data_IF_112852438195
#
_entry.id   IF_112852438195
#
_cell.length_a   1.000
_cell.length_b   1.000
_cell.length_c   1.000
_cell.angle_alpha   90.00
_cell.angle_beta   90.00
_cell.angle_gamma   90.00
#
_symmetry.space_group_name_H-M   'P 1'
#
loop_
_entity.id
_entity.type
_entity.pdbx_description
1 polymer ?
#
# COMPACT_ATOMS: atom_id res chain seq x y z
N UNK A 1 -14.38 28.69 2.70
CA UNK A 1 -13.97 28.04 1.70
C UNK A 1 -14.36 26.19 1.57
N UNK A 2 -15.56 26.06 0.77
CA UNK A 2 -16.09 25.05 0.70
C UNK A 2 -15.96 24.43 -0.28
N UNK A 3 -15.48 23.50 -0.57
CA UNK A 3 -15.45 22.42 -1.70
C UNK A 3 -16.09 21.56 -2.13
N UNK A 4 -17.31 21.81 -3.10
CA UNK A 4 -17.96 21.13 -3.90
C UNK A 4 -17.46 20.42 -4.84
N UNK A 5 -17.63 18.95 -4.24
CA UNK A 5 -17.51 17.53 -5.13
C UNK A 5 -18.71 17.10 -5.95
N UNK A 6 -19.07 17.33 -7.65
CA UNK A 6 -19.80 16.64 -8.02
C UNK A 6 -19.50 15.32 -8.94
N UNK A 7 -19.97 14.44 -9.04
CA UNK A 7 -19.90 12.87 -9.14
C UNK A 7 -20.57 12.47 -10.39
N UNK A 8 -20.23 12.02 -11.61
CA UNK A 8 -20.62 11.47 -12.34
C UNK A 8 -20.62 10.45 -12.26
N UNK A 9 -21.17 8.93 -11.84
CA UNK A 9 -21.53 7.48 -11.96
C UNK A 9 -22.25 7.18 -13.26
N UNK A 10 -21.31 6.05 -13.76
CA UNK A 10 -22.60 5.07 -14.58
C UNK A 10 -21.96 3.70 -13.91
N UNK A 11 -23.25 3.42 -13.51
CA UNK A 11 -22.95 1.66 -12.67
C UNK A 11 -23.70 0.63 -13.23
N UNK A 12 -22.98 -0.38 -13.90
CA UNK A 12 -24.06 -1.62 -13.46
C UNK A 12 -22.96 -2.58 -12.75
N UNK A 13 -23.69 -2.85 -11.65
CA UNK A 13 -23.57 -4.13 -10.92
C UNK A 13 -22.18 -4.75 -10.96
N UNK A 14 -21.38 -4.92 -9.46
CA UNK A 14 -21.17 -5.58 -8.67
C UNK A 14 -20.62 -5.18 -7.83
N UNK A 15 -21.74 -5.54 -6.40
CA UNK A 15 -21.36 -5.24 -4.82
C UNK A 15 -20.42 -6.14 -4.78
N UNK A 16 -18.98 -6.05 -4.51
CA UNK A 16 -18.47 -6.89 -3.58
C UNK A 16 -17.79 -5.56 -2.56
N UNK A 17 -18.35 -5.91 -1.37
CA UNK A 17 -18.25 -5.04 -0.11
C UNK A 17 -16.54 -5.30 -0.04
N UNK A 18 -15.51 -4.55 0.61
CA UNK A 18 -14.63 -4.59 0.84
C UNK A 18 -14.37 -5.76 2.04
N UNK A 19 -13.27 -6.64 1.94
CA UNK A 19 -13.15 -7.72 2.70
C UNK A 19 -13.46 -7.84 4.20
N UNK A 20 -15.30 -8.74 4.49
CA UNK A 20 -16.12 -7.58 6.34
C UNK A 20 -14.87 -8.39 6.91
N UNK A 21 -15.34 -7.17 7.76
CA UNK A 21 -14.26 -7.13 9.15
C UNK A 21 -14.50 -7.96 9.83
N UNK A 22 -14.05 -9.37 9.88
CA UNK A 22 -14.19 -10.31 10.75
C UNK A 22 -14.29 -10.09 12.31
N UNK A 23 -15.24 -9.57 12.73
CA UNK A 23 -15.69 -9.88 14.27
C UNK A 23 -16.47 -10.36 14.80
N UNK A 24 -15.62 -11.26 15.59
CA UNK A 24 -15.79 -12.52 16.04
C UNK A 24 -17.09 -12.34 16.96
N UNK A 25 -17.90 -12.90 17.18
CA UNK A 25 -19.16 -12.79 18.56
C UNK A 25 -18.67 -13.37 19.87
N UNK A 26 -19.22 -12.65 20.63
CA UNK A 26 -18.66 -13.60 22.16
C UNK A 26 -20.02 -14.40 22.41
N UNK A 27 -19.86 -15.33 23.17
CA UNK A 27 -20.61 -16.18 23.81
C UNK A 27 -21.49 -15.38 24.67
N UNK A 28 -22.64 -16.53 24.86
CA UNK A 28 -24.07 -15.40 25.60
C UNK A 28 -24.01 -15.62 26.98
N UNK A 29 -23.01 -15.53 27.56
CA UNK A 29 -22.19 -15.64 29.09
C UNK A 29 -21.19 -15.81 29.56
N UNK A 30 -20.53 -14.31 29.40
CA UNK A 30 -19.06 -14.54 29.41
C UNK A 30 -18.96 -14.76 31.28
N UNK A 31 -18.16 -15.32 32.07
CA UNK A 31 -18.17 -15.20 33.65
C UNK A 31 -16.49 -15.01 33.87
N UNK A 32 -15.59 -14.96 33.11
CA UNK A 32 -14.12 -15.23 32.89
C UNK A 32 -13.70 -13.38 31.92
N UNK A 33 -13.06 -13.90 31.79
CA UNK A 33 -12.42 -12.41 30.96
C UNK A 33 -12.08 -13.00 29.44
N UNK A 34 -13.21 -11.97 28.96
CA UNK A 34 -13.38 -11.93 27.66
C UNK A 34 -12.52 -10.45 26.26
N UNK A 35 -11.49 -10.97 25.97
CA UNK A 35 -10.85 -9.50 25.18
C UNK A 35 -11.44 -9.37 23.24
N UNK A 36 -11.40 -8.67 23.20
CA UNK A 36 -11.80 -8.50 21.87
C UNK A 36 -11.20 -6.34 21.37
N UNK A 37 -10.66 -7.00 20.13
CA UNK A 37 -9.94 -5.80 19.27
C UNK A 37 -11.11 -4.91 18.59
N UNK A 38 -11.60 -4.35 19.44
CA UNK A 38 -12.58 -3.73 18.41
C UNK A 38 -12.21 -2.37 17.27
N UNK A 39 -10.99 -1.98 17.56
CA UNK A 39 -10.76 -0.80 16.48
C UNK A 39 -9.48 -0.87 16.59
N UNK A 40 -8.70 -0.15 15.47
CA UNK A 40 -7.84 -0.06 14.87
C UNK A 40 -7.85 1.58 14.27
N UNK A 41 -7.46 2.47 14.72
CA UNK A 41 -7.08 3.79 14.15
C UNK A 41 -5.98 3.99 13.78
N UNK A 42 -5.36 5.22 13.01
CA UNK A 42 -3.61 5.35 12.80
C UNK A 42 -3.39 6.57 12.00
N UNK A 43 -2.51 7.15 12.92
CA UNK A 43 -1.97 8.32 12.50
C UNK A 43 -0.16 8.36 12.27
N UNK A 44 -0.15 9.35 11.31
CA UNK A 44 1.44 9.88 11.18
C UNK A 44 1.75 10.00 12.48
N UNK A 45 2.78 9.67 13.25
CA UNK A 45 3.51 9.83 14.17
C UNK A 45 4.13 11.32 14.62
N UNK A 46 4.14 12.06 13.43
CA UNK A 46 4.64 13.51 13.43
C UNK A 46 3.66 14.33 11.93
N UNK A 47 3.65 15.30 12.26
CA UNK A 47 2.78 16.42 11.86
C UNK A 47 3.44 16.83 9.82
N UNK A 48 4.59 16.65 9.54
CA UNK A 48 5.39 16.75 8.54
C UNK A 48 4.97 15.99 7.78
N UNK A 49 4.80 14.26 8.10
CA UNK A 49 4.39 13.45 7.23
C UNK A 49 2.74 13.21 7.18
N UNK A 50 2.33 13.80 8.45
CA UNK A 50 0.83 14.04 8.02
C UNK A 50 0.28 14.41 6.92
N UNK A 51 0.83 15.96 6.80
CA UNK A 51 0.29 16.64 6.09
C UNK A 51 1.16 16.56 4.59
N UNK A 52 1.60 15.92 4.35
CA UNK A 52 2.34 15.16 3.08
C UNK A 52 1.67 14.12 2.70
N UNK A 53 0.98 13.04 3.56
CA UNK A 53 -0.01 12.08 2.58
C UNK A 53 -1.20 11.97 3.30
N UNK A 54 -1.41 12.92 4.24
CA UNK A 54 -3.14 12.67 4.33
C UNK A 54 -4.18 12.86 3.49
N UNK A 55 -4.05 13.52 2.11
CA UNK A 55 -4.81 13.57 1.24
C UNK A 55 -5.21 11.92 0.77
N UNK A 56 -4.39 11.18 0.74
CA UNK A 56 -4.68 9.56 -0.24
C UNK A 56 -4.77 8.24 1.59
N UNK A 57 -4.35 9.25 2.75
CA UNK A 57 -4.25 8.35 3.84
C UNK A 57 -5.25 8.19 4.34
N UNK A 58 -6.05 7.05 5.05
CA UNK A 58 -6.83 6.33 5.72
C UNK A 58 -6.71 7.01 7.28
N UNK A 59 -5.43 7.63 7.63
CA UNK A 59 -5.41 7.87 8.97
C UNK A 59 -6.10 9.37 9.20
N UNK A 60 -6.37 9.96 8.29
CA UNK A 60 -7.44 11.28 9.25
C UNK A 60 -8.09 11.73 7.80
N UNK A 61 -9.21 11.74 7.76
CA UNK A 61 -10.28 12.76 7.25
C UNK A 61 -9.64 14.16 7.60
N UNK A 62 -9.17 14.97 6.76
CA UNK A 62 -8.86 16.52 7.21
C UNK A 62 -9.71 17.05 7.45
N UNK A 63 -9.81 18.07 8.49
CA UNK A 63 -10.16 19.14 9.08
C UNK A 63 -11.62 19.30 7.88
N UNK A 64 -12.50 19.64 8.00
CA UNK A 64 -13.82 19.68 7.15
C UNK A 64 -13.55 19.21 5.49
N UNK A 65 -12.68 17.61 5.44
CA UNK A 65 -13.02 16.78 4.22
C UNK A 65 -13.56 15.35 4.53
N UNK A 66 -14.60 15.08 4.07
CA UNK A 66 -15.78 14.29 4.57
C UNK A 66 -15.73 13.52 3.37
N UNK A 67 -14.59 12.59 3.21
CA UNK A 67 -14.38 11.66 2.01
C UNK A 67 -14.80 10.01 2.85
N UNK A 68 -15.67 9.75 1.40
CA UNK A 68 -15.70 8.20 1.70
C UNK A 68 -14.72 7.32 1.88
N UNK A 69 -14.69 5.95 2.51
CA UNK A 69 -13.72 5.38 3.04
C UNK A 69 -12.87 4.62 1.38
N UNK A 70 -13.95 4.38 0.33
CA UNK A 70 -13.34 3.98 -0.82
C UNK A 70 -12.89 4.66 -1.81
N UNK A 71 -12.33 5.58 -1.48
CA UNK A 71 -11.51 6.70 -1.98
C UNK A 71 -9.99 7.10 -1.25
N UNK A 72 -10.05 6.35 -0.09
CA UNK A 72 -8.45 6.25 0.78
C UNK A 72 -7.52 4.82 -0.57
N UNK A 73 -6.33 5.72 -0.59
CA UNK A 73 -5.43 4.41 -1.95
C UNK A 73 -4.35 4.22 -0.26
N UNK A 74 -3.55 4.44 0.59
CA UNK A 74 -2.81 4.02 1.45
C UNK A 74 -3.56 4.56 2.75
N UNK A 75 -2.85 3.45 3.79
CA UNK A 75 -2.75 3.44 5.36
C UNK A 75 -1.07 3.81 5.81
N UNK A 76 -0.24 3.86 5.27
CA UNK A 76 0.72 4.09 5.55
C UNK A 76 1.56 4.73 4.24
N UNK A 77 2.30 5.27 4.81
CA UNK A 77 4.02 5.08 3.63
C UNK A 77 5.42 4.22 3.54
N UNK A 78 5.94 3.74 2.63
CA UNK A 78 7.32 3.25 2.95
C UNK A 78 8.29 3.80 3.56
N UNK A 79 9.24 2.73 5.23
CA UNK A 79 10.02 3.41 5.77
C UNK A 79 9.25 5.13 6.36
N UNK A 80 8.01 4.80 6.84
CA UNK A 80 7.30 6.15 7.44
C UNK A 80 6.40 5.70 8.82
N UNK A 81 7.02 6.09 9.82
CA UNK A 81 6.22 5.74 10.97
C UNK A 81 4.76 6.22 11.40
N UNK A 82 4.51 5.22 11.83
CA UNK A 82 2.75 5.27 12.06
C UNK A 82 2.42 4.96 13.34
N UNK A 83 1.65 5.68 13.82
CA UNK A 83 1.23 5.44 15.31
C UNK A 83 -0.05 4.69 15.05
N UNK A 84 -0.58 3.28 15.60
CA UNK A 84 -1.57 2.81 15.58
C UNK A 84 -2.30 2.79 17.26
N UNK A 85 -3.58 3.43 17.45
CA UNK A 85 -4.47 3.09 18.26
C UNK A 85 -5.48 2.18 18.41
N UNK A 86 -5.13 1.18 19.06
CA UNK A 86 -5.83 -0.16 18.63
C UNK A 86 -7.04 0.47 20.32
N UNK A 87 -7.89 0.00 19.85
CA UNK A 87 -9.21 0.06 21.12
C UNK A 87 -9.42 -1.91 21.42
N UNK A 88 -8.99 -1.94 22.49
CA UNK A 88 -9.74 -3.45 23.36
C UNK A 88 -10.50 -3.15 24.00
N UNK A 89 -11.62 -3.99 23.92
CA UNK A 89 -12.61 -3.88 24.95
C UNK A 89 -12.63 -5.60 25.99
N UNK A 90 -13.11 -5.61 26.79
CA UNK A 90 -13.18 -6.96 27.92
C UNK A 90 -14.81 -7.02 28.03
N UNK A 91 -15.58 -7.78 27.54
CA UNK A 91 -16.91 -8.53 27.60
C UNK A 91 -16.67 -8.98 28.69
N UNK A 92 -16.00 -9.32 29.35
CA UNK A 92 -15.92 -10.14 30.43
C UNK A 92 -16.78 -9.87 31.71
N UNK A 93 -16.60 -10.60 32.77
CA UNK A 93 -16.83 -9.56 34.24
C UNK A 93 -15.65 -9.53 35.04
N UNK A 94 -14.58 -10.11 34.99
CA UNK A 94 -13.53 -10.31 35.26
C UNK A 94 -12.09 -9.27 34.79
N UNK A 95 -11.43 -8.55 35.65
CA UNK A 95 -10.24 -8.14 35.56
C UNK A 95 -9.17 -8.60 34.50
N UNK A 96 -8.33 -8.14 32.84
CA UNK A 96 -8.11 -8.93 32.36
C UNK A 96 -6.76 -9.41 32.74
N UNK A 97 -6.39 -8.78 33.63
CA UNK A 97 -4.67 -9.06 34.18
C UNK A 97 -4.28 -7.83 33.09
N UNK A 98 -2.49 -8.02 33.19
CA UNK A 98 -2.04 -7.11 31.99
C UNK A 98 -2.39 -7.72 30.64
N UNK A 99 -2.35 -6.60 29.87
CA UNK A 99 -2.81 -7.28 28.38
C UNK A 99 -1.67 -6.79 27.48
N UNK A 100 -1.43 -7.93 26.61
CA UNK A 100 0.14 -7.48 25.53
C UNK A 100 -0.85 -7.15 24.61
N UNK A 101 -0.72 -6.27 23.43
CA UNK A 101 -1.27 -5.80 22.04
C UNK A 101 -0.41 -5.63 21.10
N UNK A 102 -0.23 -7.04 20.39
CA UNK A 102 0.41 -7.83 19.24
C UNK A 102 -0.02 -7.12 17.84
N UNK A 103 0.37 -6.33 16.82
CA UNK A 103 0.41 -6.24 16.07
C UNK A 103 1.48 -6.82 14.82
N UNK A 104 0.70 -7.66 13.83
CA UNK A 104 1.74 -8.27 12.71
C UNK A 104 0.88 -7.36 11.36
N UNK A 105 1.94 -7.18 10.49
CA UNK A 105 1.87 -6.67 9.03
C UNK A 105 2.35 -7.98 8.23
N UNK A 106 1.20 -8.80 7.52
CA UNK A 106 1.33 -9.68 6.65
C UNK A 106 1.67 -9.55 4.87
N UNK A 107 2.58 -9.71 4.67
CA UNK A 107 2.91 -9.84 3.17
C UNK A 107 1.94 -10.83 2.71
N UNK A 108 1.07 -9.86 1.65
CA UNK A 108 -0.11 -10.81 0.89
C UNK A 108 -0.12 -12.17 0.20
N UNK A 109 1.69 -11.76 -0.88
CA UNK A 109 1.73 -12.58 -1.75
C UNK A 109 2.69 -13.57 -1.00
N UNK A 110 3.23 -13.89 -0.07
CA UNK A 110 3.58 -14.94 0.79
C UNK A 110 3.10 -15.48 1.80
N UNK A 111 2.97 -16.61 2.24
CA UNK A 111 2.37 -17.33 3.22
C UNK A 111 3.76 -16.85 4.44
N UNK A 112 3.22 -16.74 5.69
CA UNK A 112 3.70 -16.40 6.96
C UNK A 112 4.77 -15.62 6.81
N UNK A 113 5.13 -14.42 6.26
CA UNK A 113 5.60 -13.61 6.27
C UNK A 113 5.48 -12.12 6.85
N UNK A 114 5.75 -12.03 7.96
CA UNK A 114 5.74 -10.81 9.01
C UNK A 114 6.51 -10.07 8.82
N UNK A 115 6.73 -8.33 7.92
CA UNK A 115 7.52 -7.64 8.03
C UNK A 115 7.58 -6.78 9.00
N UNK A 116 6.70 -6.33 9.85
CA UNK A 116 6.18 -5.79 11.39
C UNK A 116 5.92 -7.31 12.44
N UNK A 117 6.30 -6.65 13.29
CA UNK A 117 5.97 -7.43 14.63
C UNK A 117 5.98 -7.05 15.74
N UNK A 118 5.45 -6.31 16.67
CA UNK A 118 5.37 -5.50 17.56
C UNK A 118 4.34 -5.67 18.40
N UNK A 119 5.13 -5.84 20.03
CA UNK A 119 3.88 -5.47 20.85
C UNK A 119 4.13 -4.69 22.30
N UNK A 120 3.42 -4.31 22.22
CA UNK A 120 3.24 -3.26 23.67
C UNK A 120 2.41 -3.70 24.72
N UNK A 121 2.39 -3.77 25.85
CA UNK A 121 2.03 -3.92 26.99
C UNK A 121 1.30 -3.01 27.34
N UNK A 122 -0.20 -3.14 27.98
CA UNK A 122 -1.44 -2.10 28.67
C UNK A 122 -2.05 -2.32 29.63
N UNK A 123 -2.37 -1.92 30.69
CA UNK A 123 -2.55 -2.05 31.88
C UNK A 123 -3.85 -2.99 31.85
N UNK A 124 -4.57 -3.48 33.20
CA UNK A 124 -5.56 -4.50 33.40
C UNK A 124 -7.17 -3.44 32.32
N UNK A 125 -7.98 -4.36 32.21
CA UNK A 125 -9.00 -4.08 31.65
C UNK A 125 -9.95 -4.12 32.38
N UNK A 126 -11.20 -3.56 33.15
CA UNK A 126 -12.30 -4.37 33.76
C UNK A 126 -12.89 -4.97 33.27
N UNK A 127 -13.54 -5.94 33.45
CA UNK A 127 -14.72 -6.81 33.27
C UNK A 127 -15.36 -5.10 32.77
N UNK A 128 -16.44 -5.62 31.36
CA UNK A 128 -17.40 -4.37 31.14
C UNK A 128 -16.59 -3.39 30.44
N UNK A 129 -15.02 -2.92 30.43
CA UNK A 129 -14.61 -1.96 30.21
C UNK A 129 -13.64 -2.39 28.82
N UNK A 130 -13.63 -0.51 28.33
CA UNK A 130 -12.29 -0.30 26.99
C UNK A 130 -11.19 0.34 27.07
N UNK A 131 -10.27 0.42 26.94
CA UNK A 131 -9.11 0.66 26.82
C UNK A 131 -8.32 0.66 25.81
N UNK A 132 -7.43 1.79 25.07
CA UNK A 132 -6.56 1.61 24.12
C UNK A 132 -5.33 1.40 24.23
N UNK A 133 -4.31 1.19 23.22
CA UNK A 133 -3.18 0.73 22.84
C UNK A 133 -2.43 1.58 22.14
N UNK A 134 -1.31 2.27 22.52
CA UNK A 134 -0.27 2.89 21.31
C UNK A 134 0.55 2.00 20.40
N UNK A 135 0.50 1.55 19.18
CA UNK A 135 1.77 0.92 18.63
C UNK A 135 2.15 1.31 17.53
N UNK A 136 3.54 1.97 17.57
CA UNK A 136 4.79 2.87 16.44
C UNK A 136 4.74 1.47 15.62
N UNK A 137 4.54 1.62 14.38
CA UNK A 137 4.84 0.84 12.89
C UNK A 137 5.71 1.32 12.19
N UNK A 138 6.59 0.46 11.70
CA UNK A 138 7.21 1.24 10.23
C UNK A 138 7.75 0.05 9.21
N UNK A 139 6.62 0.48 8.17
CA UNK A 139 6.31 -0.33 7.19
C UNK A 139 7.56 -0.72 6.46
N UNK A 140 8.19 -1.38 5.96
CA UNK A 140 9.52 -1.84 5.37
C UNK A 140 9.10 -2.21 3.94
N UNK A 141 8.31 -2.69 3.61
CA UNK A 141 7.51 -3.00 2.35
C UNK A 141 6.51 -2.34 1.89
N UNK A 142 6.29 -1.61 0.47
CA UNK A 142 5.19 -1.28 -0.10
C UNK A 142 4.52 -2.79 -0.75
N UNK A 143 2.80 -2.04 -0.94
CA UNK A 143 2.11 -2.79 -1.66
C UNK A 143 0.82 -3.01 -0.48
N UNK A 144 0.01 -3.89 -0.88
CA UNK A 144 -1.06 -4.35 -0.22
C UNK A 144 -0.72 -5.70 0.94
N UNK A 145 -1.15 -4.94 1.74
CA UNK A 145 -0.84 -6.28 3.03
C UNK A 145 -2.17 -6.54 3.80
N UNK A 146 -1.63 -7.50 4.78
CA UNK A 146 -2.82 -7.54 5.79
C UNK A 146 -2.40 -7.30 7.18
N UNK A 147 -2.99 -6.47 8.27
CA UNK A 147 -2.61 -5.95 9.39
C UNK A 147 -3.73 -6.93 9.78
N UNK A 148 -2.61 -7.71 11.37
CA UNK A 148 -3.63 -8.37 11.90
C UNK A 148 -3.15 -7.15 13.55
N UNK A 149 -4.10 -7.01 14.70
CA UNK A 149 -4.33 -6.90 15.53
C UNK A 149 -4.53 -7.59 16.82
N UNK A 150 -4.23 -8.04 17.80
CA UNK A 150 -4.39 -9.19 18.95
C UNK A 150 -4.20 -8.44 20.39
N UNK A 151 -4.93 -8.61 21.00
CA UNK A 151 -4.56 -8.85 22.07
C UNK A 151 -4.94 -9.76 23.06
N UNK A 152 -3.61 -10.28 23.98
CA UNK A 152 -3.93 -11.42 24.78
C UNK A 152 -3.50 -10.40 26.03
N UNK A 153 -4.44 -11.67 26.87
CA UNK A 153 -4.36 -11.66 28.68
C UNK A 153 -3.49 -12.25 29.09
N UNK A 154 -3.43 -12.21 30.84
CA UNK A 154 -2.25 -12.66 31.37
C UNK A 154 -2.88 -13.51 31.99
N UNK A 155 -4.09 -13.51 31.85
CA UNK A 155 -5.14 -14.62 32.40
C UNK A 155 -5.53 -15.68 31.42
N UNK A 156 -6.32 -17.00 31.66
CA UNK A 156 -7.42 -17.03 30.77
C UNK A 156 -8.27 -16.85 30.03
N UNK A 157 -8.38 -16.33 29.16
CA UNK A 157 -9.90 -15.78 28.15
C UNK A 157 -10.41 -16.51 27.59
N UNK A 158 -11.49 -16.41 27.97
CA UNK A 158 -12.94 -17.53 27.78
C UNK A 158 -12.97 -18.26 26.45
N UNK A 159 -12.56 -16.43 25.33
CA UNK A 159 -12.78 -16.97 23.99
C UNK A 159 -11.68 -16.36 23.13
N UNK A 160 -10.64 -16.83 22.79
CA UNK A 160 -9.57 -16.69 22.25
C UNK A 160 -9.56 -16.33 20.67
N UNK A 161 -10.49 -16.71 20.43
CA UNK A 161 -11.00 -16.91 19.13
C UNK A 161 -11.06 -15.04 18.51
N UNK A 162 -11.75 -14.55 19.56
CA UNK A 162 -11.97 -13.03 19.12
C UNK A 162 -11.03 -11.67 19.63
N UNK A 163 -10.27 -12.36 19.89
CA UNK A 163 -8.94 -11.50 20.71
C UNK A 163 -7.99 -10.83 19.55
N UNK A 164 -7.95 -10.95 18.15
CA UNK A 164 -7.56 -10.59 17.12
C UNK A 164 -8.74 -9.91 16.08
N UNK A 165 -8.50 -9.10 15.22
CA UNK A 165 -8.90 -8.24 14.44
C UNK A 165 -8.03 -8.22 13.36
N UNK A 166 -8.46 -8.34 11.93
CA UNK A 166 -7.88 -8.45 10.91
C UNK A 166 -8.59 -7.58 9.72
N UNK A 167 -7.49 -6.80 9.11
CA UNK A 167 -7.76 -5.87 7.95
C UNK A 167 -7.40 -5.38 7.32
N UNK A 168 -7.18 -5.07 5.83
CA UNK A 168 -6.67 -4.11 5.01
C UNK A 168 -5.45 -3.57 5.17
N UNK A 169 -4.39 -3.25 4.82
CA UNK A 169 -3.06 -2.30 5.34
C UNK A 169 -2.52 -1.63 3.83
N UNK A 170 -2.83 -0.98 3.21
CA UNK A 170 -1.98 -0.58 2.02
C UNK A 170 -0.59 0.17 2.02
N UNK A 171 0.47 0.39 2.16
CA UNK A 171 1.62 1.02 2.30
C UNK A 171 2.02 1.89 0.65
N UNK A 172 1.84 3.43 0.54
CA UNK A 172 2.40 3.25 -0.26
C UNK A 172 4.12 3.60 -0.46
N UNK A 173 4.39 3.54 -1.89
CA UNK A 173 5.77 3.27 -2.26
C UNK A 173 6.74 4.50 -2.36
N UNK A 174 5.58 6.04 -3.39
CA UNK A 174 6.28 7.23 -3.36
C UNK A 174 5.11 8.32 -3.51
N UNK A 175 5.67 9.02 -2.52
CA UNK A 175 4.51 10.42 -2.90
C UNK A 175 4.76 11.91 -3.25
N UNK A 176 4.04 12.42 -3.71
CA UNK A 176 4.51 13.53 -4.26
C UNK A 176 3.02 15.06 -4.17
N UNK A 177 3.55 15.93 -3.93
CA UNK A 177 2.67 17.00 -3.61
C UNK A 177 2.69 18.06 -4.62
N UNK A 178 3.37 17.77 -5.59
CA UNK A 178 3.68 18.97 -6.51
C UNK A 178 4.68 20.12 -5.70
N UNK A 179 5.30 19.91 -4.62
CA UNK A 179 5.81 21.08 -3.90
C UNK A 179 7.04 21.55 -4.62
N UNK A 180 7.76 21.11 -5.23
CA UNK A 180 8.78 21.31 -6.23
C UNK A 180 10.20 20.68 -5.22
N UNK A 181 9.66 19.91 -4.13
CA UNK A 181 11.05 19.07 -3.44
C UNK A 181 11.18 17.83 -4.28
N UNK A 182 10.05 17.43 -4.66
CA UNK A 182 9.86 15.86 -5.64
C UNK A 182 10.76 16.58 -6.94
N UNK A 183 12.04 15.51 -7.82
CA UNK A 183 12.39 15.77 -8.55
C UNK A 183 11.72 15.68 -9.67
N UNK A 184 10.69 16.07 -10.38
CA UNK A 184 9.83 15.74 -11.45
C UNK A 184 10.51 16.79 -12.14
N UNK A 185 10.59 15.97 -13.73
CA UNK A 185 11.19 16.93 -14.65
C UNK A 185 9.61 17.47 -15.49
N UNK A 186 10.13 19.21 -15.48
CA UNK A 186 8.79 19.74 -15.97
C UNK A 186 9.58 19.73 -17.02
N UNK A 187 8.69 19.28 -18.53
CA UNK A 187 8.95 19.88 -19.87
C UNK A 187 8.77 21.41 -20.05
N UNK A 188 8.98 21.87 -21.05
CA UNK A 188 8.64 23.39 -21.48
C UNK A 188 6.49 23.23 -21.54
N UNK A 189 6.32 24.14 -20.67
CA UNK A 189 4.35 23.67 -20.64
C UNK A 189 4.11 23.42 -19.34
N UNK A 190 4.93 22.93 -18.72
CA UNK A 190 4.83 22.63 -17.46
C UNK A 190 5.25 23.12 -15.98
N UNK A 191 4.43 23.70 -15.05
CA UNK A 191 5.41 24.30 -13.75
C UNK A 191 4.50 24.25 -12.71
N UNK A 192 5.33 24.74 -11.32
CA UNK A 192 4.23 24.83 -10.38
C UNK A 192 3.66 25.67 -10.18
N UNK A 193 2.39 25.95 -10.01
CA UNK A 193 1.50 26.76 -9.93
C UNK A 193 0.62 26.76 -8.98
N UNK A 194 0.39 28.07 -8.24
CA UNK A 194 -0.29 28.66 -6.57
C UNK A 194 -1.47 29.09 -6.68
N UNK A 195 -1.83 28.98 -8.09
CA UNK A 195 -3.61 29.19 -8.65
C UNK A 195 -4.57 28.49 -7.90
N UNK A 196 -4.20 27.41 -7.53
CA UNK A 196 -4.92 26.23 -7.24
C UNK A 196 -4.11 25.05 -6.34
N UNK A 197 -4.10 24.23 -5.14
CA UNK A 197 -3.39 23.27 -4.53
C UNK A 197 -4.78 22.33 -3.50
N UNK A 198 -4.33 21.53 -3.61
CA UNK A 198 -4.90 20.61 -2.28
C UNK A 198 -4.07 20.54 -0.69
N UNK A 199 -2.74 20.19 -0.96
CA UNK A 199 -1.61 20.74 -0.13
C UNK A 199 -0.95 21.66 -0.17
N UNK A 200 -0.12 22.13 1.15
CA UNK A 200 -0.73 24.01 1.51
C UNK A 200 0.34 25.00 0.35
N UNK A 201 0.47 24.62 -0.78
CA UNK A 201 0.92 25.73 -1.05
C UNK A 201 1.58 25.71 -3.06
N UNK A 202 0.89 24.59 -3.24
CA UNK A 202 1.35 24.34 -5.20
C UNK A 202 0.75 23.43 -5.59
N UNK A 203 0.68 23.33 -6.85
CA UNK A 203 0.21 21.70 -7.71
C UNK A 203 0.50 21.54 -9.16
N UNK A 204 1.11 20.97 -9.19
CA UNK A 204 1.40 20.58 -10.90
C UNK A 204 0.78 20.87 -12.24
N UNK A 205 1.09 21.82 -12.85
CA UNK A 205 0.18 22.52 -14.02
C UNK A 205 0.36 22.59 -15.11
N UNK A 206 0.02 22.27 -16.41
CA UNK A 206 0.25 21.73 -17.57
C UNK A 206 -1.04 23.24 -18.28
N UNK A 207 -0.49 24.14 -18.91
CA UNK A 207 -0.90 25.44 -18.94
C UNK A 207 -0.11 26.75 -18.65
N UNK A 208 -1.03 28.49 -18.64
CA UNK A 208 -0.69 29.29 -18.47
C UNK A 208 -1.26 30.04 -17.42
N UNK A 209 -1.57 29.03 -16.21
CA UNK A 209 -2.57 29.47 -15.12
C UNK A 209 -3.87 30.03 -15.25
N UNK A 210 -4.90 30.22 -13.88
CA UNK A 210 -5.91 30.42 -14.10
C UNK A 210 -6.33 31.96 -15.09
N UNK A 211 -5.58 32.96 -15.16
CA UNK A 211 -6.07 33.49 -15.81
C UNK A 211 -5.51 33.43 -17.09
N UNK A 212 -5.06 32.56 -17.89
CA UNK A 212 -4.66 32.57 -19.34
C UNK A 212 -4.50 31.13 -19.59
N UNK A 213 -4.76 31.01 -21.08
CA UNK A 213 -5.33 29.86 -21.55
C UNK A 213 -3.87 29.54 -22.71
N UNK A 214 -3.53 28.08 -22.53
CA UNK A 214 -3.17 27.25 -23.09
C UNK A 214 -2.67 27.70 -24.18
N UNK A 215 -1.27 27.63 -25.16
CA UNK A 215 -1.27 27.67 -26.51
C UNK A 215 -2.21 26.35 -27.41
N UNK A 216 -2.33 26.57 -28.47
CA UNK A 216 -2.71 25.89 -29.60
C UNK A 216 -1.63 24.85 -30.46
N UNK A 217 -2.05 23.18 -30.34
CA UNK A 217 -0.57 22.90 -31.40
C UNK A 217 0.72 22.29 -29.86
N UNK A 218 0.31 22.27 -28.65
CA UNK A 218 1.48 22.01 -27.42
C UNK A 218 1.44 20.54 -27.55
N UNK A 219 2.52 19.97 -27.48
CA UNK A 219 2.73 19.13 -26.49
C UNK A 219 3.83 19.13 -25.47
N UNK A 220 3.37 19.07 -24.12
CA UNK A 220 4.04 19.36 -22.67
C UNK A 220 4.13 18.19 -22.06
N UNK A 221 5.05 17.77 -21.67
CA UNK A 221 5.24 16.41 -20.88
C UNK A 221 6.17 16.90 -19.16
N UNK A 222 5.60 16.52 -18.03
CA UNK A 222 6.03 16.54 -16.93
C UNK A 222 6.27 14.61 -16.98
N UNK A 223 7.45 14.42 -16.16
CA UNK A 223 8.08 13.34 -16.36
C UNK A 223 8.49 12.61 -14.50
N UNK A 224 8.35 11.89 -13.99
CA UNK A 224 8.83 11.85 -12.53
C UNK A 224 10.54 11.26 -12.82
N UNK A 225 11.04 11.34 -11.72
CA UNK A 225 12.42 10.95 -11.86
C UNK A 225 12.45 9.57 -11.80
N UNK A 226 13.41 8.71 -11.79
CA UNK A 226 13.49 7.15 -12.34
C UNK A 226 13.42 6.72 -11.01
N UNK A 227 12.72 5.73 -10.92
CA UNK A 227 12.31 4.93 -9.57
C UNK A 227 12.75 2.99 -10.13
N UNK A 228 13.73 2.82 -9.00
CA UNK A 228 13.82 1.39 -9.44
C UNK A 228 12.95 0.86 -8.31
N UNK A 229 11.95 0.05 -9.16
CA UNK A 229 10.55 -0.57 -8.91
C UNK A 229 10.76 -2.27 -9.34
N UNK A 230 12.16 -2.93 -9.49
CA UNK A 230 12.38 -4.15 -10.37
C UNK A 230 12.45 -4.77 -9.31
N UNK A 231 12.24 -5.05 -8.21
CA UNK A 231 11.41 -5.96 -7.33
C UNK A 231 9.56 -6.13 -7.31
N UNK A 232 9.20 -5.18 -8.17
CA UNK A 232 7.38 -5.57 -8.21
C UNK A 232 7.19 -7.21 -8.67
N UNK A 233 6.45 -7.20 -8.05
CA UNK A 233 5.86 -8.66 -8.05
C UNK A 233 5.09 -8.70 -9.81
N UNK A 234 4.80 -9.70 -10.39
CA UNK A 234 5.23 -9.73 -11.64
C UNK A 234 3.14 -10.28 -11.87
N UNK A 235 2.61 -10.60 -10.80
CA UNK A 235 1.21 -11.07 -10.97
C UNK A 235 0.24 -10.42 -9.45
N UNK A 236 0.24 -9.47 -8.95
CA UNK A 236 0.25 -9.08 -7.75
C UNK A 236 -1.72 -9.67 -7.74
N UNK A 237 -1.93 -10.24 -6.30
CA UNK A 237 -3.23 -10.27 -5.72
C UNK A 237 -4.37 -9.20 -6.02
N UNK A 238 -3.76 -7.54 -5.76
CA UNK A 238 -4.12 -6.83 -5.73
C UNK A 238 -3.63 -5.29 -6.79
N UNK A 239 -4.69 -4.49 -6.73
CA UNK A 239 -4.42 -3.59 -8.13
C UNK A 239 -2.68 -3.16 -7.72
N UNK A 240 -2.28 -2.83 -8.18
CA UNK A 240 -0.41 -1.78 -8.12
C UNK A 240 -0.84 -0.94 -9.56
N UNK A 241 -0.37 0.84 -9.06
CA UNK A 241 -0.32 1.61 -9.95
C UNK A 241 -0.42 3.10 -9.09
N UNK A 242 -1.05 3.94 -9.55
CA UNK A 242 -0.48 5.02 -9.23
C UNK A 242 -2.11 5.84 -8.65
N UNK A 243 -2.59 7.02 -8.25
CA UNK A 243 -3.27 7.81 -7.93
C UNK A 243 -2.72 9.03 -8.09
N UNK A 244 -3.69 10.22 -8.03
CA UNK A 244 -3.68 11.79 -8.03
C UNK A 244 -4.57 12.27 -7.80
N UNK A 245 -4.91 13.35 -7.69
CA UNK A 245 -5.99 14.67 -7.38
C UNK A 245 -5.63 15.67 -8.96
N UNK A 246 -6.87 15.54 -9.80
CA UNK A 246 -6.72 16.70 -10.68
C UNK A 246 -7.99 17.25 -10.77
N UNK A 247 -7.89 18.73 -11.26
CA UNK A 247 -9.05 19.44 -11.78
C UNK A 247 -8.23 20.35 -12.98
N UNK A 248 -9.16 21.53 -13.16
CA UNK A 248 -8.76 22.23 -14.77
C UNK A 248 -9.77 21.99 -15.96
N UNK A 249 -9.52 22.36 -16.95
CA UNK A 249 -9.86 22.40 -18.14
C UNK A 249 -9.26 21.79 -19.57
N UNK A 250 -9.66 21.29 -20.42
CA UNK A 250 -9.10 21.59 -21.90
C UNK A 250 -10.44 21.65 -22.84
N UNK A 251 -10.39 22.04 -23.95
CA UNK A 251 -11.48 22.30 -24.78
C UNK A 251 -11.28 20.67 -25.46
N UNK A 252 -12.40 20.57 -26.55
CA UNK A 252 -12.46 19.72 -27.50
C UNK A 252 -11.08 19.13 -28.33
N UNK A 253 -10.92 17.38 -28.08
CA UNK A 253 -9.49 17.28 -29.04
C UNK A 253 -8.37 17.36 -28.35
N UNK A 254 -8.21 18.03 -26.79
CA UNK A 254 -7.23 18.35 -25.74
C UNK A 254 -7.61 17.34 -24.64
N UNK A 255 -6.16 16.57 -24.74
CA UNK A 255 -6.01 15.99 -23.69
C UNK A 255 -4.79 15.98 -22.60
N UNK A 256 -4.96 15.34 -21.57
CA UNK A 256 -3.62 14.83 -20.40
C UNK A 256 -3.80 13.41 -20.30
N UNK A 257 -2.63 13.03 -20.73
CA UNK A 257 -2.33 11.45 -21.10
C UNK A 257 -1.36 11.14 -20.03
N UNK A 258 -1.93 9.97 -19.31
CA UNK A 258 -0.66 9.38 -18.32
C UNK A 258 -0.60 7.94 -18.98
N UNK A 259 1.36 7.89 -19.00
CA UNK A 259 2.02 6.82 -20.03
C UNK A 259 3.05 6.45 -18.71
N UNK A 260 3.16 5.08 -18.56
CA UNK A 260 4.63 4.24 -18.24
C UNK A 260 5.28 3.90 -19.57
N UNK A 261 6.69 4.07 -19.00
CA UNK A 261 8.09 3.16 -19.51
C UNK A 261 7.81 2.22 -19.30
N UNK A 262 8.15 1.34 -20.31
CA UNK A 262 8.63 -0.39 -20.35
C UNK A 262 9.62 -0.38 -20.59
N UNK A 263 10.34 -2.21 -20.47
CA UNK A 263 11.81 -2.10 -20.35
C UNK A 263 12.26 -1.73 -21.87
N UNK A 264 11.69 -2.05 -22.83
CA UNK A 264 11.65 -1.38 -24.67
C UNK A 264 12.33 0.51 -24.70
N UNK A 265 12.01 1.09 -23.72
CA UNK A 265 11.89 2.21 -23.34
C UNK A 265 11.30 2.93 -24.42
N UNK A 266 9.65 2.42 -24.54
CA UNK A 266 8.60 2.80 -25.16
C UNK A 266 7.69 3.73 -24.21
N UNK A 267 6.84 4.29 -24.28
CA UNK A 267 5.77 4.87 -23.61
C UNK A 267 4.42 4.47 -23.76
N UNK A 268 3.78 3.93 -23.10
CA UNK A 268 2.58 3.26 -22.91
C UNK A 268 1.78 3.81 -22.47
N UNK A 269 0.67 4.20 -22.96
CA UNK A 269 -0.59 5.18 -22.31
C UNK A 269 -1.52 4.00 -21.76
N UNK A 270 -1.76 4.32 -20.55
CA UNK A 270 -2.79 4.02 -19.57
C UNK A 270 -4.22 5.02 -19.65
N UNK A 271 -4.20 6.00 -19.35
CA UNK A 271 -5.04 6.76 -19.17
C UNK A 271 -5.25 7.98 -19.71
N UNK A 272 -6.31 8.65 -20.10
CA UNK A 272 -6.23 10.21 -20.88
C UNK A 272 -7.19 10.70 -20.07
N UNK A 273 -7.02 12.43 -19.85
CA UNK A 273 -7.88 13.13 -19.08
C UNK A 273 -9.07 13.83 -20.29
N UNK A 274 -10.06 14.45 -20.49
CA UNK A 274 -10.40 15.37 -21.22
C UNK A 274 -11.65 15.77 -20.78
N UNK A 275 -11.89 17.05 -21.32
CA UNK A 275 -13.05 18.02 -21.30
C UNK A 275 -12.86 19.08 -19.82
N UNK A 276 -13.82 19.63 -19.51
CA UNK A 276 -13.81 20.66 -18.36
C UNK A 276 -14.16 20.02 -17.09
N UNK A 277 -13.06 19.98 -15.98
CA UNK A 277 -13.71 19.18 -14.30
C UNK A 277 -14.20 21.09 -13.88
N UNK A 278 -13.22 22.15 -13.75
CA UNK A 278 -13.10 23.60 -13.44
C UNK A 278 -12.56 24.16 -13.81
N UNK A 279 -12.82 25.39 -14.50
CA UNK A 279 -12.04 26.02 -15.31
C UNK A 279 -12.27 27.96 -14.46
N UNK A 280 -12.72 27.84 -13.28
CA UNK A 280 -12.82 28.92 -12.19
C UNK A 280 -12.86 28.88 -11.09
N UNK A 281 -11.62 29.15 -10.22
CA UNK A 281 -10.97 28.94 -9.17
C UNK A 281 -11.83 30.06 -8.15
N UNK A 282 -12.46 31.15 -8.84
CA UNK A 282 -12.44 32.06 -7.77
C UNK A 282 -13.96 31.73 -6.92
N UNK A 283 -14.69 30.78 -6.85
CA UNK A 283 -15.53 29.98 -6.05
C UNK A 283 -15.18 28.72 -5.15
N UNK A 284 -13.78 28.35 -5.71
CA UNK A 284 -13.05 27.41 -4.85
C UNK A 284 -12.99 25.74 -5.64
N UNK A 285 -12.03 25.69 -5.99
CA UNK A 285 -11.48 24.60 -7.28
C UNK A 285 -12.54 23.05 -6.53
N UNK A 286 -12.85 22.78 -7.98
CA UNK A 286 -13.50 21.13 -7.43
C UNK A 286 -12.72 20.67 -8.22
N UNK A 287 -11.89 19.43 -7.15
CA UNK A 287 -10.89 17.99 -7.58
C UNK A 287 -11.54 17.10 -8.13
N UNK A 288 -10.89 15.98 -9.03
CA UNK A 288 -11.39 14.92 -9.31
C UNK A 288 -10.00 13.70 -8.95
N UNK A 289 -10.41 12.18 -8.68
CA UNK A 289 -9.62 11.37 -8.74
C UNK A 289 -10.06 10.09 -9.44
N UNK A 290 -9.40 9.11 -9.61
CA UNK A 290 -9.72 8.31 -10.36
C UNK A 290 -11.25 7.16 -9.70
N UNK A 291 -11.82 6.17 -10.19
CA UNK A 291 -12.32 4.94 -9.94
C UNK A 291 -12.58 3.74 -10.73
N UNK A 292 -11.44 3.42 -10.48
CA UNK A 292 -11.08 1.84 -11.31
C UNK A 292 -11.39 0.36 -10.43
N UNK A 293 -12.39 -0.68 -11.69
CA UNK A 293 -12.45 -1.72 -10.96
C UNK A 293 -11.13 -2.59 -11.61
N UNK A 294 -10.51 -3.15 -10.67
CA UNK A 294 -9.22 -4.21 -11.09
C UNK A 294 -9.15 -5.29 -9.92
N UNK A 295 -8.96 -6.61 -10.50
CA UNK A 295 -8.75 -7.20 -9.25
C UNK A 295 -10.53 -7.98 -8.42
N UNK A 296 -11.37 -7.29 -8.66
CA UNK A 296 -12.48 -7.71 -7.81
C UNK A 296 -12.46 -7.07 -7.18
N UNK A 297 -11.80 -5.38 -7.10
CA UNK A 297 -12.31 -4.65 -6.31
C UNK A 297 -12.30 -2.89 -6.75
N UNK A 298 -13.11 -1.91 -6.76
CA UNK A 298 -13.14 -0.63 -7.01
C UNK A 298 -12.42 0.70 -6.24
N UNK A 299 -11.10 0.89 -6.86
CA UNK A 299 -10.39 1.75 -6.38
C UNK A 299 -9.80 3.33 -6.39
N UNK A 300 -9.71 4.18 -6.10
CA UNK A 300 -9.22 5.13 -7.25
C UNK A 300 -7.15 5.07 -7.19
N UNK A 301 -7.45 4.17 -7.92
CA UNK A 301 -5.89 3.36 -8.33
C UNK A 301 -5.99 3.50 -9.58
N UNK A 302 -5.45 4.16 -10.43
CA UNK A 302 -5.59 3.60 -12.09
C UNK A 302 -4.31 2.48 -12.02
N UNK A 303 -4.70 1.07 -12.88
CA UNK A 303 -4.31 -0.35 -12.76
C UNK A 303 -2.88 0.08 -14.12
N UNK A 304 -1.90 -0.10 -13.10
CA UNK A 304 -0.29 -0.33 -14.14
C UNK A 304 -0.06 -1.91 -14.14
N UNK A 305 0.05 -2.18 -15.23
CA UNK A 305 0.79 -3.43 -15.61
C UNK A 305 2.41 -3.76 -15.13
N UNK A 306 2.40 -4.60 -14.19
CA UNK A 306 4.05 -5.01 -13.97
C UNK A 306 5.14 -4.99 -15.00
N UNK A 307 4.57 -5.25 -16.29
CA UNK A 307 6.21 -4.48 -17.26
C UNK A 307 6.78 -3.30 -17.43
N UNK A 308 5.52 -2.24 -16.53
CA UNK A 308 6.48 -0.75 -16.49
C UNK A 308 7.26 -0.77 -15.04
N UNK A 309 7.02 -1.84 -14.27
CA UNK A 309 7.75 -1.57 -12.84
C UNK A 309 9.23 -2.73 -13.22
N UNK A 310 10.10 -2.10 -13.37
CA UNK A 310 11.49 -2.33 -13.45
C UNK A 310 12.47 -1.47 -12.82
N UNK A 311 13.89 -1.40 -12.93
CA UNK A 311 14.74 -0.94 -12.24
C UNK A 311 14.87 0.48 -12.70
N UNK A 312 14.49 1.24 -14.23
CA UNK A 312 14.59 2.17 -14.46
C UNK A 312 13.37 3.01 -14.83
N UNK A 313 12.15 2.48 -13.95
CA UNK A 313 10.46 2.65 -14.05
C UNK A 313 10.62 4.15 -14.57
N UNK A 314 9.51 4.86 -14.91
CA UNK A 314 9.23 6.27 -15.22
C UNK A 314 8.06 6.42 -15.79
N UNK A 315 6.97 7.65 -15.48
CA UNK A 315 5.57 7.62 -15.38
C UNK A 315 6.17 8.86 -16.31
N UNK A 316 5.24 9.40 -17.34
CA UNK A 316 4.87 10.53 -17.84
C UNK A 316 3.20 11.30 -18.03
N UNK A 317 3.23 12.29 -17.73
CA UNK A 317 2.18 12.92 -17.78
C UNK A 317 1.94 13.92 -19.22
N UNK A 318 1.45 13.44 -20.03
CA UNK A 318 1.37 14.48 -21.30
C UNK A 318 0.39 15.04 -21.36
N UNK A 319 -0.08 16.32 -21.44
CA UNK A 319 -0.68 17.41 -22.22
C UNK A 319 -0.23 17.17 -23.67
N UNK A 320 -1.40 17.62 -24.01
CA UNK A 320 -1.51 17.95 -25.90
C UNK A 320 -2.69 18.63 -26.58
N UNK A 321 -2.58 19.86 -27.40
CA UNK A 321 -3.36 20.33 -27.85
C UNK A 321 -3.97 20.39 -29.39
N UNK A 322 -4.62 20.44 -29.48
CA UNK A 322 -5.20 20.23 -31.23
C UNK A 322 -4.80 21.97 -31.58
N UNK A 323 -5.27 21.88 -32.92
CA UNK A 323 -4.57 23.68 -33.42
C UNK A 323 -5.92 24.78 -33.27
N UNK A 324 -7.03 24.49 -32.34
CA UNK A 324 -8.22 25.45 -32.17
C UNK A 324 -8.71 25.11 -30.87
N UNK A 325 -8.54 26.08 -30.12
CA UNK A 325 -9.07 26.06 -28.87
C UNK A 325 -8.65 26.24 -27.84
N UNK A 326 -8.75 26.85 -26.92
CA UNK A 326 -8.36 26.40 -25.49
C UNK A 326 -8.76 26.31 -24.43
N UNK A 327 -8.33 26.56 -23.12
CA UNK A 327 -8.86 26.46 -21.50
C UNK A 327 -7.45 26.59 -20.83
N UNK A 328 -7.85 26.75 -19.01
CA UNK A 328 -6.47 27.04 -18.76
C UNK A 328 -5.69 25.99 -18.40
N UNK A 329 -5.98 24.52 -18.84
CA UNK A 329 -5.54 23.46 -18.85
C UNK A 329 -5.55 22.61 -17.19
N UNK A 330 -4.56 21.87 -16.96
CA UNK A 330 -4.67 20.83 -16.29
C UNK A 330 -4.21 21.13 -14.97
N UNK A 331 -4.67 20.71 -13.67
CA UNK A 331 -3.51 20.92 -12.44
C UNK A 331 -3.76 19.81 -11.67
N UNK A 332 -2.37 19.09 -11.13
CA UNK A 332 -2.47 17.99 -10.43
C UNK A 332 -1.76 18.19 -9.41
N UNK A 333 -2.35 17.04 -8.18
CA UNK A 333 -1.47 17.26 -7.06
C UNK A 333 -1.47 16.12 -6.33
N UNK A 334 -1.10 15.50 -5.36
CA UNK A 334 -1.19 14.45 -4.50
C UNK A 334 -0.92 13.05 -5.24
N UNK A 335 0.10 13.02 -5.99
CA UNK A 335 0.40 11.95 -6.80
C UNK A 335 0.92 10.68 -5.88
N UNK A 336 0.59 9.63 -5.59
CA UNK A 336 0.77 8.47 -5.25
C UNK A 336 1.19 7.37 -5.83
N UNK A 337 2.45 6.57 -5.43
CA UNK A 337 2.77 5.22 -6.57
C UNK A 337 2.63 3.98 -5.62
N UNK A 338 1.54 2.72 -5.94
CA UNK A 338 1.28 1.75 -5.03
C UNK A 338 2.17 -0.13 -5.79
N UNK A 339 2.80 -0.39 -5.28
CA UNK A 339 2.91 -1.54 -5.96
C UNK A 339 3.66 -2.33 -4.65
N UNK A 340 3.30 -3.98 -4.91
CA UNK A 340 3.50 -4.87 -3.95
C UNK A 340 4.91 -5.76 -4.78
N UNK A 341 5.71 -5.74 -3.46
CA UNK A 341 7.51 -5.50 -3.22
C UNK A 341 7.41 -6.91 -3.08
N UNK A 342 8.79 -7.32 -3.86
CA UNK A 342 8.91 -8.68 -3.87
C UNK A 342 9.87 -9.05 -2.39
N UNK A 343 9.53 -9.94 -1.69
CA UNK A 343 10.51 -10.31 -0.21
C UNK A 343 12.35 -9.84 -0.69
N UNK A 344 12.54 -9.44 -0.08
CA UNK A 344 14.06 -8.86 0.03
C UNK A 344 14.74 -10.59 0.42
N UNK A 345 15.81 -10.50 -0.40
CA UNK A 345 16.75 -11.75 -0.21
C UNK A 345 17.67 -11.76 1.10
N UNK A 346 17.64 -10.90 2.23
CA UNK A 346 17.77 -11.19 3.60
C UNK A 346 16.90 -11.65 4.80
N UNK A 347 15.31 -11.94 4.22
CA UNK A 347 14.36 -12.21 4.58
C UNK A 347 14.04 -13.96 4.51
N UNK A 348 14.84 -14.26 3.84
CA UNK A 348 15.63 -16.19 3.44
C UNK A 348 16.44 -15.84 4.22
N UNK A 349 16.39 -17.24 5.12
CA UNK A 349 17.88 -17.90 5.93
C UNK A 349 18.04 -19.15 5.93
N UNK A 350 18.54 -19.76 6.10
CA UNK A 350 18.86 -20.87 6.34
C UNK A 350 19.97 -21.77 6.79
N UNK A 351 19.79 -22.48 8.08
CA UNK A 351 21.12 -22.78 8.97
C UNK A 351 20.90 -24.22 8.48
N UNK A 352 22.30 -24.83 7.76
CA UNK A 352 22.81 -26.82 7.74
C UNK A 352 23.62 -26.76 8.62
N UNK A 353 23.08 -27.74 9.27
CA UNK A 353 24.13 -28.41 10.08
C UNK A 353 24.74 -30.22 10.19
N UNK A 354 25.84 -30.44 9.99
CA UNK A 354 25.90 -31.58 9.84
C UNK A 354 25.27 -32.43 10.66
N UNK A 355 24.58 -33.93 11.07
CA UNK A 355 24.18 -34.12 12.26
C UNK A 355 25.11 -35.58 12.75
N UNK A 356 25.20 -36.55 11.35
CA UNK A 356 25.76 -37.24 11.11
C UNK A 356 26.61 -38.01 9.98
N UNK A 357 27.71 -38.69 9.64
CA UNK A 357 28.03 -39.24 8.95
C UNK A 357 28.08 -40.61 8.34
N UNK A 358 27.62 -41.59 7.96
CA UNK A 358 27.64 -43.61 7.90
C UNK A 358 28.53 -43.75 6.50
N UNK A 359 29.99 -43.70 6.63
CA UNK A 359 30.46 -43.90 5.35
C UNK A 359 30.61 -44.98 5.20
N UNK A 360 30.71 -45.74 3.90
CA UNK A 360 30.33 -46.64 3.34
C UNK A 360 31.26 -47.49 2.43
N UNK A 361 31.61 -49.06 2.48
CA UNK A 361 32.10 -50.13 2.06
C UNK A 361 31.90 -50.38 0.40
N UNK A 362 32.98 -51.06 -0.60
CA UNK A 362 32.17 -51.17 -1.46
C UNK A 362 31.00 -51.62 -2.26
N UNK A 363 30.25 -51.43 -2.67
CA UNK A 363 29.10 -51.47 -3.30
C UNK A 363 27.84 -51.42 -2.47
N UNK A 364 28.25 -50.28 -1.15
CA UNK A 364 26.54 -50.18 -0.09
C UNK A 364 26.46 -49.13 -0.23
N UNK A 365 25.35 -48.37 0.56
CA UNK A 365 25.43 -47.00 0.65
C UNK A 365 26.26 -46.46 1.66
N UNK A 366 26.30 -44.87 1.45
CA UNK A 366 26.50 -44.16 2.40
C UNK A 366 25.59 -43.35 2.81
N UNK A 367 25.72 -42.61 4.22
CA UNK A 367 24.48 -41.95 4.37
C UNK A 367 24.84 -40.37 5.16
N UNK A 368 24.66 -39.35 4.82
CA UNK A 368 24.95 -38.29 5.20
C UNK A 368 23.89 -37.70 5.98
N UNK A 369 23.57 -37.13 7.53
CA UNK A 369 22.36 -36.76 8.00
C UNK A 369 22.55 -35.07 8.03
N UNK A 370 21.60 -34.38 8.11
CA UNK A 370 22.12 -32.53 8.20
C UNK A 370 20.61 -32.55 8.71
N UNK A 371 20.91 -31.44 9.35
CA UNK A 371 19.39 -30.49 9.88
C UNK A 371 19.99 -28.95 9.25
N UNK A 372 18.18 -28.97 8.58
CA UNK A 372 17.86 -27.55 7.97
C UNK A 372 17.03 -27.13 9.08
N UNK A 373 17.59 -25.91 9.31
CA UNK A 373 16.61 -24.90 9.88
C UNK A 373 16.53 -23.55 9.33
N UNK A 374 14.87 -22.79 9.14
CA UNK A 374 14.78 -22.14 8.62
C UNK A 374 15.10 -20.85 9.75
N UNK A 375 16.02 -20.08 9.69
CA UNK A 375 16.06 -18.48 10.29
C UNK A 375 15.93 -17.58 10.06
N UNK A 376 14.88 -17.98 8.86
CA UNK A 376 14.53 -16.66 7.90
C UNK A 376 13.35 -16.04 8.25
N UNK A 377 12.74 -14.80 7.74
CA UNK A 377 10.88 -14.32 8.19
C UNK A 377 10.55 -15.22 7.22
N UNK A 378 10.42 -16.03 6.45
CA UNK A 378 9.72 -16.63 5.31
C UNK A 378 9.65 -17.98 5.50
N UNK A 379 8.58 -18.41 4.99
CA UNK A 379 8.48 -20.02 4.86
C UNK A 379 8.33 -20.56 3.24
N UNK A 380 9.49 -20.88 3.20
CA UNK A 380 9.89 -21.39 1.76
C UNK A 380 10.20 -22.99 1.17
N UNK A 381 10.24 -23.69 0.19
CA UNK A 381 10.77 -25.16 -0.42
C UNK A 381 12.73 -24.70 -0.46
N UNK A 382 12.79 -25.59 -0.06
CA UNK A 382 14.73 -25.63 -0.44
C UNK A 382 14.88 -26.98 -0.67
N UNK A 383 15.83 -27.10 -2.24
CA UNK A 383 16.27 -28.08 -2.95
C UNK A 383 17.63 -28.53 -2.54
N UNK A 384 18.04 -29.49 -1.84
CA UNK A 384 19.01 -29.44 -1.61
C UNK A 384 20.39 -30.23 -2.95
N UNK A 385 21.15 -29.21 -3.16
CA UNK A 385 22.08 -29.98 -4.41
C UNK A 385 23.68 -30.38 -3.65
N UNK A 386 23.84 -31.28 -4.10
CA UNK A 386 24.99 -32.20 -3.43
C UNK A 386 26.21 -32.10 -4.93
N UNK A 387 27.05 -31.10 -4.66
CA UNK A 387 28.14 -31.29 -5.14
C UNK A 387 29.49 -31.99 -5.49
N UNK A 388 29.99 -32.46 -6.02
CA UNK A 388 31.41 -33.43 -6.28
C UNK A 388 30.90 -34.80 -5.79
N UNK A 389 30.08 -35.69 -5.41
CA UNK A 389 29.86 -36.76 -5.38
C UNK A 389 30.79 -37.51 -6.56
N UNK A 390 31.34 -38.29 -6.53
CA UNK A 390 31.85 -39.49 -7.21
C UNK A 390 30.67 -39.96 -8.70
N UNK A 391 31.67 -40.18 -9.85
CA UNK A 391 30.63 -39.66 -11.03
C UNK A 391 29.53 -41.28 -10.83
N UNK A 392 30.72 -42.22 -10.49
CA UNK A 392 29.98 -43.71 -10.11
C UNK A 392 28.89 -44.15 -8.96
N UNK A 393 28.64 -43.13 -7.77
CA UNK A 393 27.76 -42.33 -7.31
C UNK A 393 26.30 -42.20 -7.23
N UNK A 394 24.80 -42.81 -7.14
CA UNK A 394 24.01 -42.89 -7.22
C UNK A 394 23.67 -41.72 -5.97
N UNK A 395 23.17 -41.11 -6.19
CA UNK A 395 22.53 -40.14 -4.89
C UNK A 395 21.14 -39.80 -5.08
N UNK A 396 20.62 -39.92 -3.45
CA UNK A 396 19.31 -39.44 -3.26
C UNK A 396 18.75 -38.88 -2.10
N UNK A 397 17.86 -37.91 -1.84
CA UNK A 397 17.52 -37.40 -0.67
C UNK A 397 16.26 -37.43 -0.16
N UNK A 398 16.38 -38.01 0.93
CA UNK A 398 15.16 -38.08 1.79
C UNK A 398 15.03 -37.88 3.38
N UNK A 399 13.76 -37.01 3.18
CA UNK A 399 13.63 -36.38 4.51
C UNK A 399 12.57 -37.28 5.28
N UNK A 400 13.03 -37.32 6.51
CA UNK A 400 12.58 -38.39 7.78
C UNK A 400 10.93 -38.30 7.92
N UNK A 401 10.46 -36.84 7.93
CA UNK A 401 8.98 -36.31 7.91
C UNK A 401 7.93 -37.10 6.74
N UNK A 402 8.28 -38.00 5.58
CA UNK A 402 7.79 -37.98 4.45
C UNK A 402 7.67 -36.89 3.63
#
# INVERSE_FOLDING_TARGET
>A
MALLMSICSVSLAAQDILLETVVHESPTNQTGVDLRVVSVSMEYTNTADQSKYQMFSSNTPPFQFNRPQELYVIDGMLNTSTTLTITVENLGTNPSGVVDVNVLLLHNEYAYFEFVNTTVQMAAISGGATDTASVDIVPSYAGNHTMVARATASVADDNPNNDARTQSFTVGYRYSNCDGTASYYLGNGWQFSTDTSITPSQSCHAGNGMLSSYNNNIVAAMTTPVMDMSDAILNPLRTNGLSMFYTGGAEANDQLTISGRNTAGQWVQYHAITGVIDNDFNDGASWQTFSFADKGHASPLLPITSDMFHSTSQFKFEFSSDASGSDIGYYLDEIVFVYDQKVRKSEYSVSAQGVSTTGSTPGEWGTVTLKIVNTGNITETFFPRLDGAPESWDVYYLRPSG
#
